data_IF_882525153795
#
_entry.id   IF_882525153795
#
_cell.length_a   1.000
_cell.length_b   1.000
_cell.length_c   1.000
_cell.angle_alpha   90.00
_cell.angle_beta   90.00
_cell.angle_gamma   90.00
#
_symmetry.space_group_name_H-M   'P 1'
#
loop_
_entity.id
_entity.type
_entity.pdbx_description
1 polymer ?
#
# COMPACT_ATOMS: atom_id res chain seq x y z
N UNK A 1 2.27 29.04 6.34
CA UNK A 1 3.32 28.13 7.35
C UNK A 1 2.45 26.93 7.87
N UNK A 2 3.23 25.94 7.55
CA UNK A 2 2.52 24.61 8.38
C UNK A 2 2.23 23.18 6.70
N UNK A 3 2.50 23.25 5.43
CA UNK A 3 2.19 22.71 4.95
C UNK A 3 2.80 21.11 4.51
N UNK A 4 4.13 21.53 5.01
CA UNK A 4 5.14 20.58 5.44
C UNK A 4 5.45 20.46 6.74
N UNK A 5 5.01 19.52 7.56
CA UNK A 5 5.19 19.37 9.08
C UNK A 5 6.62 20.26 9.94
N UNK A 6 5.88 20.81 10.59
CA UNK A 6 7.14 21.69 11.81
C UNK A 6 8.27 20.62 12.57
N UNK A 7 7.88 19.47 12.16
CA UNK A 7 8.72 18.48 13.16
C UNK A 7 8.77 17.01 11.90
N UNK A 8 10.23 16.39 11.92
CA UNK A 8 10.22 15.22 10.79
C UNK A 8 9.39 14.12 10.84
N UNK A 9 8.59 13.92 12.28
CA UNK A 9 7.52 12.93 11.97
C UNK A 9 6.02 13.34 11.32
N UNK A 10 5.96 14.75 10.93
CA UNK A 10 4.67 15.39 10.56
C UNK A 10 4.82 15.33 8.75
N UNK A 11 6.60 15.70 8.78
CA UNK A 11 7.19 15.13 7.21
C UNK A 11 6.63 13.97 6.51
N UNK A 12 6.91 13.13 7.21
CA UNK A 12 6.67 11.38 7.07
C UNK A 12 5.34 11.61 7.32
N UNK A 13 4.17 11.57 7.81
CA UNK A 13 2.49 11.39 7.89
C UNK A 13 2.29 12.36 6.35
N UNK A 14 2.58 13.57 6.60
CA UNK A 14 1.92 14.44 4.98
C UNK A 14 2.56 14.01 3.62
N UNK A 15 3.53 12.91 3.71
CA UNK A 15 4.33 13.12 2.28
C UNK A 15 3.70 11.58 1.86
N UNK A 16 2.23 12.12 1.61
CA UNK A 16 1.04 11.39 0.86
C UNK A 16 1.77 10.40 -0.48
N UNK A 17 2.77 10.98 -1.09
CA UNK A 17 3.21 10.49 -2.37
C UNK A 17 4.39 8.97 -2.05
N UNK A 18 4.87 8.59 -1.08
CA UNK A 18 5.06 7.49 -0.64
C UNK A 18 4.22 6.18 -0.01
N UNK A 19 2.98 6.85 0.26
CA UNK A 19 2.67 5.99 1.26
C UNK A 19 1.00 5.24 0.33
N UNK A 20 1.61 4.09 0.30
CA UNK A 20 0.54 2.51 -0.03
C UNK A 20 -0.36 1.86 1.09
N UNK A 21 -1.95 2.61 1.16
CA UNK A 21 -2.77 1.54 2.27
C UNK A 21 -3.43 0.15 1.65
N UNK A 22 -2.95 -0.52 2.36
CA UNK A 22 -3.40 -2.07 1.68
C UNK A 22 -4.18 -2.52 3.02
N UNK A 23 -5.28 -3.10 1.96
CA UNK A 23 -6.10 -3.73 3.14
C UNK A 23 -6.26 -5.24 2.47
N UNK A 24 -6.55 -6.48 2.88
CA UNK A 24 -6.29 -7.57 2.99
C UNK A 24 -6.98 -8.66 3.37
N UNK A 25 -7.43 -9.56 2.54
CA UNK A 25 -8.94 -10.10 3.19
C UNK A 25 -8.40 -11.44 2.36
N UNK A 26 -8.33 -12.67 3.26
CA UNK A 26 -8.56 -13.73 3.67
C UNK A 26 -9.75 -14.33 2.55
N UNK A 27 -9.59 -14.83 0.83
CA UNK A 27 -10.21 -15.78 0.16
C UNK A 27 -10.66 -17.30 1.17
N UNK A 28 -10.33 -17.47 1.43
CA UNK A 28 -10.42 -18.87 1.87
C UNK A 28 -11.43 -19.15 3.26
N UNK A 29 -11.43 -17.82 3.63
CA UNK A 29 -12.63 -17.46 5.07
C UNK A 29 -14.13 -17.45 4.67
N UNK A 30 -14.20 -17.33 3.29
CA UNK A 30 -15.51 -17.07 2.35
C UNK A 30 -15.62 -17.69 1.25
N UNK A 31 -14.72 -19.13 1.04
CA UNK A 31 -15.43 -20.34 0.19
C UNK A 31 -16.25 -21.66 1.27
N UNK A 32 -16.15 -22.29 0.58
CA UNK A 32 -16.30 -23.79 0.65
C UNK A 32 -15.38 -24.57 1.25
N UNK A 33 -15.22 -25.14 2.37
CA UNK A 33 -14.11 -25.61 3.03
C UNK A 33 -13.42 -26.76 2.54
N UNK A 34 -14.26 -27.52 1.39
CA UNK A 34 -14.20 -28.49 0.38
C UNK A 34 -12.89 -27.77 -0.79
N UNK A 35 -13.05 -26.41 -1.01
CA UNK A 35 -11.88 -26.15 -1.77
C UNK A 35 -10.94 -26.46 -1.85
N UNK A 36 -10.06 -26.30 -3.01
CA UNK A 36 -8.79 -26.64 -3.13
C UNK A 36 -8.01 -25.39 -2.85
N UNK A 37 -8.75 -24.11 -3.22
CA UNK A 37 -8.17 -23.11 -3.18
C UNK A 37 -6.79 -23.05 -1.55
N UNK A 38 -5.60 -22.41 -1.72
CA UNK A 38 -4.89 -22.15 -0.98
C UNK A 38 -5.17 -21.34 0.27
N UNK A 39 -5.17 -21.40 1.57
CA UNK A 39 -5.73 -21.06 2.59
C UNK A 39 -4.61 -19.78 3.18
N UNK A 40 -3.63 -20.07 2.33
CA UNK A 40 -2.45 -18.82 2.68
C UNK A 40 -2.47 -17.76 1.67
N UNK A 41 -3.33 -17.51 1.09
CA UNK A 41 -3.29 -16.90 -0.15
C UNK A 41 -4.01 -15.48 0.11
N UNK A 42 -4.63 -14.41 -0.09
CA UNK A 42 -5.20 -12.87 0.52
C UNK A 42 -5.28 -12.13 -0.95
N UNK A 43 -6.27 -12.01 -1.06
CA UNK A 43 -6.61 -10.46 -2.15
C UNK A 43 -6.54 -9.45 -1.17
N UNK A 44 -5.85 -8.44 -1.79
CA UNK A 44 -5.15 -7.06 -1.06
C UNK A 44 -5.69 -6.11 -2.56
N UNK A 45 -6.27 -5.37 -1.88
CA UNK A 45 -6.37 -3.76 -2.30
C UNK A 45 -5.95 -2.71 -1.93
N UNK A 46 -5.09 -1.85 -2.75
CA UNK A 46 -4.72 -1.11 -2.00
C UNK A 46 -5.08 0.53 -2.52
N UNK A 47 -4.79 1.98 -1.90
CA UNK A 47 -4.69 3.09 -2.16
C UNK A 47 -3.36 3.67 -1.75
N UNK A 48 -3.27 4.59 -2.79
CA UNK A 48 -2.09 5.34 -2.52
C UNK A 48 -2.52 6.75 -3.67
N UNK A 49 -1.22 7.45 -3.52
CA UNK A 49 -1.38 8.82 -4.71
C UNK A 49 -0.02 9.36 -4.86
N UNK A 50 0.24 9.91 -5.86
CA UNK A 50 1.92 10.81 -6.49
C UNK A 50 0.70 12.09 -7.08
N UNK A 51 2.32 12.73 -6.13
CA UNK A 51 2.02 14.17 -7.22
C UNK A 51 1.29 15.42 -6.05
N UNK A 52 0.67 14.75 -4.94
CA UNK A 52 0.03 15.56 -3.75
C UNK A 52 1.17 15.86 -2.50
N UNK A 53 1.18 17.53 -3.04
CA UNK A 53 2.07 18.30 -2.37
C UNK A 53 1.19 18.76 -0.96
N UNK A 54 0.02 18.98 -0.94
CA UNK A 54 -0.95 18.89 0.58
C UNK A 54 -2.29 18.21 -0.08
N UNK A 55 -2.75 18.08 1.64
CA UNK A 55 -4.09 17.72 1.34
C UNK A 55 -5.36 17.80 -0.02
N UNK A 56 -5.35 19.24 0.22
CA UNK A 56 -6.76 19.16 -0.75
C UNK A 56 -5.93 20.28 -2.06
N UNK A 57 -5.37 20.86 -2.33
CA UNK A 57 -4.95 21.37 -3.82
C UNK A 57 -2.91 21.27 -3.09
N UNK A 58 -2.73 21.37 -3.99
CA UNK A 58 -1.26 21.52 -4.35
C UNK A 58 -0.71 23.33 -4.42
N UNK A 59 -0.36 24.05 -3.81
CA UNK A 59 -0.16 25.41 -3.78
C UNK A 59 1.06 25.56 -4.84
N UNK A 60 0.65 26.68 -5.46
CA UNK A 60 1.61 26.99 -6.69
C UNK A 60 3.01 27.61 -6.24
N UNK A 61 3.12 28.44 -4.63
CA UNK A 61 4.22 28.98 -4.38
C UNK A 61 4.63 28.40 -3.03
N UNK A 62 5.84 28.29 -2.61
CA UNK A 62 6.43 27.93 -0.86
C UNK A 62 5.68 28.65 -0.12
N UNK A 63 6.21 28.51 1.42
CA UNK A 63 6.29 29.62 2.29
C UNK A 63 6.97 30.72 2.15
N UNK A 64 8.00 30.80 1.24
CA UNK A 64 8.69 32.01 0.95
C UNK A 64 8.81 32.48 -0.27
N UNK A 65 7.47 32.25 -0.80
CA UNK A 65 7.16 33.18 -2.15
C UNK A 65 7.77 32.48 -3.46
N UNK A 66 8.67 31.03 -3.27
CA UNK A 66 9.25 30.99 -4.53
C UNK A 66 8.08 29.78 -5.11
N UNK A 67 8.21 30.24 -6.80
CA UNK A 67 7.36 29.15 -7.37
C UNK A 67 7.55 27.60 -7.38
N UNK A 68 6.21 26.78 -6.94
CA UNK A 68 7.07 25.36 -7.01
C UNK A 68 6.24 24.67 -8.28
N UNK A 69 7.19 23.54 -8.36
CA UNK A 69 6.90 22.68 -10.03
C UNK A 69 5.56 22.10 -9.97
N UNK A 70 5.01 22.41 -10.99
CA UNK A 70 3.22 21.76 -10.87
C UNK A 70 3.51 20.30 -10.89
N UNK A 71 2.34 19.14 -10.18
CA UNK A 71 2.85 18.01 -10.08
C UNK A 71 0.93 17.99 -10.39
N UNK A 72 0.97 17.00 -11.06
CA UNK A 72 -0.31 16.71 -11.06
C UNK A 72 -0.72 15.45 -9.92
N UNK A 73 -1.85 15.83 -9.24
CA UNK A 73 -2.61 14.85 -8.42
C UNK A 73 -3.00 13.34 -9.10
N UNK A 74 -2.54 12.70 -8.35
CA UNK A 74 -3.19 11.14 -9.44
C UNK A 74 -3.27 10.47 -8.12
N UNK A 75 -4.78 9.78 -8.10
CA UNK A 75 -4.92 8.75 -6.88
C UNK A 75 -5.01 7.65 -8.13
N UNK A 76 -4.26 6.66 -7.04
CA UNK A 76 -3.85 4.90 -7.62
C UNK A 76 -4.89 3.90 -6.64
N UNK A 77 -5.24 3.29 -7.44
CA UNK A 77 -5.82 1.96 -7.01
C UNK A 77 -5.57 0.52 -7.17
N UNK A 78 -4.89 -0.39 -6.38
CA UNK A 78 -4.09 -1.56 -6.64
C UNK A 78 -5.10 -2.65 -6.42
N UNK A 79 -5.10 -3.43 -6.66
CA UNK A 79 -5.27 -4.97 -6.95
C UNK A 79 -3.76 -5.86 -6.28
N UNK A 80 -3.77 -6.71 -5.96
CA UNK A 80 -2.36 -7.31 -5.29
C UNK A 80 -2.98 -8.53 -4.53
N UNK A 81 -2.13 -9.35 -4.68
CA UNK A 81 -2.12 -10.85 -3.56
C UNK A 81 -1.21 -10.64 -2.46
N UNK A 82 -1.23 -11.20 -1.14
CA UNK A 82 -0.90 -11.35 -0.08
C UNK A 82 -0.78 -12.67 0.80
N UNK A 83 0.42 -13.10 1.10
CA UNK A 83 0.45 -14.05 2.01
C UNK A 83 -0.01 -13.95 3.47
N UNK A 84 -0.95 -14.87 3.99
CA UNK A 84 -1.28 -14.99 5.55
C UNK A 84 -0.46 -16.40 5.98
N UNK A 85 0.59 -15.67 6.45
CA UNK A 85 2.20 -16.22 6.82
C UNK A 85 1.51 -16.98 8.42
N UNK A 86 0.52 -17.39 8.98
CA UNK A 86 -0.33 -17.69 10.18
C UNK A 86 -0.89 -19.00 9.94
N UNK A 87 -1.10 -19.27 8.45
CA UNK A 87 -2.11 -20.02 8.00
C UNK A 87 -1.16 -21.32 6.88
N UNK A 88 0.20 -21.25 7.20
CA UNK A 88 1.51 -22.50 6.84
C UNK A 88 1.45 -23.30 7.60
N UNK A 89 0.66 -24.19 7.59
CA UNK A 89 1.41 -25.40 8.77
C UNK A 89 2.91 -26.06 8.87
N UNK A 90 3.07 -25.45 10.00
CA UNK A 90 4.73 -26.21 10.34
C UNK A 90 4.77 -26.67 11.60
N UNK A 91 5.84 -27.74 12.23
CA UNK A 91 5.49 -29.03 13.14
C UNK A 91 6.64 -27.57 13.65
N UNK A 92 7.18 -26.62 13.50
CA UNK A 92 8.60 -26.25 14.25
C UNK A 92 8.21 -24.66 14.77
N UNK A 93 8.56 -25.03 16.09
CA UNK A 93 7.66 -23.45 17.30
C UNK A 93 8.59 -22.16 16.48
N UNK A 94 9.90 -22.47 16.15
CA UNK A 94 10.27 -20.98 15.55
C UNK A 94 9.71 -20.48 14.62
N UNK A 95 9.09 -21.26 13.81
CA UNK A 95 8.86 -20.93 12.19
C UNK A 95 7.83 -20.65 12.40
N UNK A 96 7.10 -21.04 13.45
CA UNK A 96 5.23 -20.47 13.79
C UNK A 96 5.44 -19.20 14.48
N UNK A 97 6.87 -18.74 15.34
CA UNK A 97 6.97 -17.36 15.53
C UNK A 97 7.40 -16.19 14.68
N UNK A 98 8.44 -16.86 13.82
CA UNK A 98 8.78 -15.90 12.47
C UNK A 98 7.59 -15.47 11.70
N UNK A 99 6.69 -17.04 11.71
CA UNK A 99 5.49 -16.71 10.60
C UNK A 99 4.30 -15.15 11.02
N UNK A 100 4.57 -15.49 12.45
CA UNK A 100 3.51 -14.53 12.99
C UNK A 100 4.35 -12.97 13.22
N UNK A 101 5.57 -13.04 12.93
CA UNK A 101 5.83 -11.83 13.18
C UNK A 101 5.89 -11.21 11.32
N UNK A 102 6.32 -11.97 10.93
CA UNK A 102 6.39 -12.00 8.47
C UNK A 102 4.48 -11.34 8.89
N UNK A 103 3.72 -12.04 9.03
CA UNK A 103 2.07 -11.29 9.51
C UNK A 103 1.97 -9.89 9.19
N UNK A 104 3.07 -9.31 10.06
CA UNK A 104 2.74 -7.29 10.01
C UNK A 104 3.06 -6.95 8.79
N UNK A 105 4.00 -7.67 8.00
CA UNK A 105 4.80 -7.21 6.81
C UNK A 105 4.03 -7.71 5.44
N UNK A 106 3.96 -6.80 4.54
CA UNK A 106 2.94 -7.14 3.11
C UNK A 106 4.32 -7.72 2.53
N UNK A 107 4.38 -8.32 2.25
CA UNK A 107 5.44 -8.94 0.80
C UNK A 107 5.48 -8.20 -0.73
N UNK A 108 6.17 -8.55 -1.08
CA UNK A 108 6.32 -7.75 -2.67
C UNK A 108 5.33 -9.08 -3.63
N UNK A 109 4.36 -8.02 -4.01
CA UNK A 109 3.59 -9.37 -4.91
C UNK A 109 3.09 -8.34 -6.26
N UNK A 110 3.15 -9.06 -7.42
CA UNK A 110 2.89 -8.54 -8.82
C UNK A 110 1.48 -7.55 -8.25
N UNK A 111 1.04 -6.36 -9.08
CA UNK A 111 -0.04 -6.05 -8.70
C UNK A 111 -0.43 -5.46 -10.02
N UNK A 112 -1.86 -5.33 -9.95
CA UNK A 112 -2.01 -4.35 -10.84
C UNK A 112 -3.10 -2.58 -10.50
N UNK A 113 -2.41 -1.69 -10.78
CA UNK A 113 -2.69 0.20 -10.60
C UNK A 113 -3.91 0.01 -11.39
N UNK A 114 -4.41 1.05 -11.09
CA UNK A 114 -5.31 1.95 -11.34
C UNK A 114 -5.65 3.11 -11.46
N UNK A 115 -5.40 3.76 -12.19
CA UNK A 115 -4.72 5.41 -12.07
C UNK A 115 -5.13 6.52 -13.03
N UNK A 116 -5.66 7.90 -12.96
CA UNK A 116 -6.52 8.55 -14.46
C UNK A 116 -5.65 8.92 -15.72
N UNK A 117 -4.21 8.97 -15.53
CA UNK A 117 -3.02 9.08 -16.14
C UNK A 117 -2.65 8.30 -16.77
N UNK A 118 -2.60 7.06 -16.65
CA UNK A 118 -1.89 5.82 -17.11
C UNK A 118 -2.65 4.93 -17.57
N UNK A 119 -4.14 4.81 -16.80
CA UNK A 119 -5.53 3.91 -16.42
C UNK A 119 -5.00 3.04 -16.38
N UNK A 120 -4.44 1.96 -16.31
CA UNK A 120 -3.40 0.64 -16.15
C UNK A 120 -2.39 0.66 -16.06
N UNK A 121 -2.04 0.29 -15.01
CA UNK A 121 -0.69 -0.10 -14.67
C UNK A 121 -0.36 -1.42 -14.27
N UNK A 122 0.57 -2.01 -14.83
CA UNK A 122 1.10 -3.36 -14.21
C UNK A 122 2.72 -3.79 -13.26
N UNK A 123 2.45 -4.03 -11.95
CA UNK A 123 3.96 -3.86 -11.66
C UNK A 123 4.11 -5.55 -11.36
N UNK A 124 5.45 -5.25 -11.71
CA UNK A 124 5.72 -7.10 -11.46
C UNK A 124 5.95 -7.60 -9.98
N UNK A 125 7.09 -6.47 -9.20
CA UNK A 125 6.65 -6.41 -8.01
C UNK A 125 6.85 -5.36 -7.57
N UNK A 126 5.63 -4.73 -6.33
CA UNK A 126 5.02 -3.74 -5.38
C UNK A 126 5.40 -4.10 -4.12
N UNK A 127 5.14 -3.11 -3.11
CA UNK A 127 4.80 -3.04 -1.70
C UNK A 127 3.65 -2.51 -1.31
#
# INVERSE_FOLDING_TARGET
>A
PGKLGESTPQCVLKDYNGQTYWLSANIASFIKRESKFPSWINIAVGYGGDGMLAEVTNPEYDNEGNPLPHYDRVRQYYLSMDIDWTRIKTNSKFLNFLFKGLSFVKIPFPTLEYNKSDKLVFHWIYF
#
